data_IF_191462455403
#
_entry.id   IF_191462455403
#
_cell.length_a   1.000
_cell.length_b   1.000
_cell.length_c   1.000
_cell.angle_alpha   90.00
_cell.angle_beta   90.00
_cell.angle_gamma   90.00
#
_symmetry.space_group_name_H-M   'P 1'
#
loop_
_entity.id
_entity.type
_entity.pdbx_description
1 polymer ?
#
# COMPACT_ATOMS: atom_id res chain seq x y z
N UNK A 1 -3.44 -18.68 0.69
CA UNK A 1 -3.33 -18.78 -0.85
C UNK A 1 -3.87 -19.60 -1.91
N UNK A 2 -4.89 -20.90 -1.13
CA UNK A 2 -5.50 -21.85 -1.99
C UNK A 2 -6.08 -21.28 -3.08
N UNK A 3 -6.48 -20.56 -3.72
CA UNK A 3 -7.54 -20.26 -4.50
C UNK A 3 -6.44 -19.43 -5.64
N UNK A 4 -5.24 -18.80 -5.37
CA UNK A 4 -4.60 -18.61 -6.31
C UNK A 4 -2.99 -20.15 -6.65
N UNK A 5 -3.19 -20.57 -5.66
CA UNK A 5 -2.66 -21.84 -5.98
C UNK A 5 -3.54 -22.89 -7.12
N UNK A 6 -4.83 -23.13 -6.77
CA UNK A 6 -5.83 -24.02 -7.87
C UNK A 6 -6.10 -23.23 -8.93
N UNK A 7 -6.03 -21.71 -9.22
CA UNK A 7 -6.14 -21.43 -10.20
C UNK A 7 -4.72 -21.15 -11.14
N UNK A 8 -3.36 -20.95 -10.61
CA UNK A 8 -2.17 -21.20 -11.25
C UNK A 8 -2.20 -23.08 -11.77
N UNK A 9 -2.67 -23.89 -11.01
CA UNK A 9 -2.40 -25.10 -11.22
C UNK A 9 -3.16 -26.03 -12.44
N UNK A 10 -4.37 -24.63 -12.12
CA UNK A 10 -5.66 -25.57 -14.04
C UNK A 10 -5.34 -24.10 -14.93
N UNK A 11 -4.31 -23.35 -15.07
CA UNK A 11 -3.78 -22.84 -16.42
C UNK A 11 -4.80 -21.95 -16.40
N UNK A 12 -5.71 -21.51 -15.11
CA UNK A 12 -6.96 -20.71 -15.17
C UNK A 12 -6.63 -19.01 -14.45
N UNK A 13 -5.51 -18.87 -14.86
CA UNK A 13 -4.97 -17.07 -15.00
C UNK A 13 -6.06 -15.99 -15.12
N UNK A 14 -7.19 -16.33 -15.36
CA UNK A 14 -8.54 -15.74 -15.55
C UNK A 14 -9.53 -15.68 -14.38
N UNK A 15 -9.33 -16.86 -13.24
CA UNK A 15 -9.97 -17.18 -12.46
C UNK A 15 -10.19 -15.95 -11.14
N UNK A 16 -8.83 -15.44 -11.22
CA UNK A 16 -8.98 -14.81 -9.79
C UNK A 16 -8.11 -13.17 -9.86
N UNK A 17 -8.66 -11.70 -9.56
CA UNK A 17 -7.95 -10.95 -10.02
C UNK A 17 -6.18 -10.96 -9.35
N UNK A 18 -5.88 -11.33 -8.11
CA UNK A 18 -4.31 -12.11 -8.40
C UNK A 18 -3.80 -12.52 -9.18
N UNK A 19 -4.31 -13.53 -9.72
CA UNK A 19 -3.92 -14.21 -10.86
C UNK A 19 -3.84 -13.27 -11.89
N UNK A 20 -4.64 -12.69 -12.16
CA UNK A 20 -4.67 -11.55 -13.38
C UNK A 20 -3.65 -10.48 -13.26
N UNK A 21 -3.18 -9.89 -11.95
CA UNK A 21 -2.27 -9.04 -11.27
C UNK A 21 -0.94 -9.37 -12.44
N UNK A 22 -0.77 -10.39 -11.20
CA UNK A 22 0.48 -11.47 -11.66
C UNK A 22 1.15 -11.91 -13.04
N UNK A 23 -0.16 -12.09 -13.58
CA UNK A 23 0.37 -12.79 -14.77
C UNK A 23 0.53 -11.96 -15.62
N UNK A 24 0.31 -10.21 -15.39
CA UNK A 24 0.57 -9.28 -16.39
C UNK A 24 1.99 -8.69 -16.07
N UNK A 25 2.61 -8.84 -15.01
CA UNK A 25 3.60 -8.70 -14.28
C UNK A 25 5.13 -9.04 -15.27
N UNK A 26 5.76 -8.76 -15.13
CA UNK A 26 7.55 -9.68 -15.83
C UNK A 26 7.60 -11.41 -15.03
N UNK A 27 8.01 -11.69 -15.98
CA UNK A 27 8.33 -13.12 -15.51
C UNK A 27 8.93 -13.48 -14.11
N UNK A 28 9.59 -12.29 -13.99
CA UNK A 28 10.43 -12.65 -12.61
C UNK A 28 9.82 -11.75 -11.92
N UNK A 29 8.32 -11.35 -11.51
CA UNK A 29 8.12 -11.10 -10.55
C UNK A 29 6.77 -12.10 -10.47
N UNK A 30 6.72 -12.75 -10.86
CA UNK A 30 5.35 -14.22 -10.57
C UNK A 30 5.34 -14.44 -9.45
N UNK A 31 4.58 -14.92 -8.78
CA UNK A 31 4.49 -15.50 -7.82
C UNK A 31 5.13 -14.90 -6.37
N UNK A 32 5.92 -13.78 -6.30
CA UNK A 32 6.69 -13.22 -5.54
C UNK A 32 5.40 -11.59 -5.16
N UNK A 33 5.51 -11.12 -3.77
CA UNK A 33 5.18 -10.61 -2.77
C UNK A 33 3.46 -10.36 -3.50
N UNK A 34 2.70 -11.42 -3.19
CA UNK A 34 1.26 -11.44 -3.44
C UNK A 34 0.24 -10.81 -2.93
N UNK A 35 0.71 -10.60 -1.20
CA UNK A 35 0.09 -9.46 -0.44
C UNK A 35 0.09 -8.25 -0.95
N UNK A 36 1.31 -7.91 -1.32
CA UNK A 36 1.52 -6.46 -1.59
C UNK A 36 0.92 -6.31 -2.85
N UNK A 37 0.85 -7.32 -4.09
CA UNK A 37 0.24 -6.83 -5.25
C UNK A 37 -1.39 -6.79 -4.81
N UNK A 38 -2.11 -7.20 -3.81
CA UNK A 38 -3.11 -6.76 -3.32
C UNK A 38 -3.34 -5.20 -2.36
N UNK A 39 -2.35 -4.71 -2.25
CA UNK A 39 -2.32 -3.29 -1.23
C UNK A 39 -2.03 -2.28 -1.49
N UNK A 40 -0.92 -2.64 -2.62
CA UNK A 40 0.40 -1.40 -2.79
C UNK A 40 -0.53 -0.55 -4.01
N UNK A 41 -0.84 0.51 -3.89
CA UNK A 41 -0.88 1.54 -4.81
C UNK A 41 -0.87 1.49 -6.14
N UNK A 42 0.10 1.03 -6.13
CA UNK A 42 0.97 0.79 -7.80
C UNK A 42 0.21 -0.21 -8.92
N UNK A 43 -0.71 -1.12 -8.20
CA UNK A 43 -1.59 -2.47 -8.39
C UNK A 43 -2.90 -1.85 -8.91
N UNK A 44 -3.38 -1.03 -7.95
CA UNK A 44 -4.86 -0.42 -7.66
C UNK A 44 -5.40 0.12 -9.48
N UNK A 45 -4.64 1.03 -9.70
CA UNK A 45 -5.23 1.33 -11.53
C UNK A 45 -5.34 0.11 -12.24
N UNK A 46 -4.20 -0.90 -12.25
CA UNK A 46 -4.38 -2.03 -12.59
C UNK A 46 -5.42 -3.15 -12.62
N UNK A 47 -5.49 -3.41 -11.20
CA UNK A 47 -6.93 -4.07 -10.55
C UNK A 47 -8.23 -3.18 -11.28
N UNK A 48 -8.21 -2.18 -10.85
CA UNK A 48 -9.75 -1.80 -12.17
C UNK A 48 -9.53 -1.88 -13.33
N UNK A 49 -8.31 -1.96 -14.12
CA UNK A 49 -8.44 -1.87 -15.42
C UNK A 49 -8.72 -3.22 -16.08
N UNK A 50 -8.62 -4.22 -15.30
CA UNK A 50 -8.59 -5.37 -15.81
C UNK A 50 -10.07 -6.02 -14.79
N UNK A 51 -10.66 -5.10 -14.39
CA UNK A 51 -11.78 -5.60 -13.93
C UNK A 51 -12.97 -4.97 -14.76
N UNK A 52 -12.32 -3.72 -15.39
CA UNK A 52 -13.12 -3.41 -16.51
C UNK A 52 -13.22 -4.22 -17.65
N UNK A 53 -11.90 -4.41 -18.31
CA UNK A 53 -11.64 -5.40 -19.64
C UNK A 53 -12.63 -6.11 -19.26
N UNK A 54 -12.75 -7.33 -18.44
CA UNK A 54 -13.30 -8.20 -18.04
C UNK A 54 -14.98 -7.75 -18.04
N UNK A 55 -15.70 -6.90 -17.85
CA UNK A 55 -17.07 -6.92 -17.80
C UNK A 55 -17.25 -5.74 -18.78
N UNK A 56 -16.25 -5.22 -19.74
CA UNK A 56 -16.66 -4.86 -21.18
C UNK A 56 -16.64 -5.65 -21.95
N UNK A 57 -15.51 -7.08 -21.66
CA UNK A 57 -15.43 -8.16 -22.31
C UNK A 57 -17.16 -9.00 -22.50
N UNK A 58 -17.69 -8.90 -21.53
CA UNK A 58 -18.79 -9.76 -20.59
C UNK A 58 -20.23 -9.20 -21.45
N UNK A 59 -20.14 -7.93 -21.93
CA UNK A 59 -20.68 -6.58 -22.21
C UNK A 59 -21.89 -6.19 -20.86
N UNK A 60 -20.97 -6.17 -19.88
CA UNK A 60 -21.92 -5.56 -18.42
C UNK A 60 -21.42 -4.11 -18.71
N UNK A 61 -20.65 -3.31 -19.12
CA UNK A 61 -20.59 -2.56 -19.07
C UNK A 61 -20.37 -2.02 -20.85
N UNK A 62 -21.44 -0.40 -21.14
CA UNK A 62 -21.30 -0.13 -22.21
C UNK A 62 -20.16 0.82 -22.41
N UNK A 63 -19.43 1.62 -21.72
CA UNK A 63 -18.69 2.55 -21.99
C UNK A 63 -17.91 1.92 -23.01
N UNK A 64 -16.89 3.17 -23.57
CA UNK A 64 -15.77 2.83 -24.25
C UNK A 64 -14.73 3.05 -23.29
N UNK A 65 -14.48 1.98 -22.24
CA UNK A 65 -12.95 2.23 -22.07
C UNK A 65 -11.83 1.56 -23.07
N UNK A 66 -10.73 2.55 -22.77
CA UNK A 66 -9.65 2.51 -23.59
C UNK A 66 -9.09 1.59 -23.35
N UNK A 67 -8.44 0.38 -24.02
CA UNK A 67 -8.01 -0.45 -23.72
C UNK A 67 -6.67 0.08 -23.51
N UNK A 68 -6.03 0.60 -22.59
CA UNK A 68 -4.85 0.87 -22.27
C UNK A 68 -3.72 0.11 -22.59
N UNK A 69 -2.89 -0.23 -23.14
CA UNK A 69 -1.57 -1.55 -23.22
C UNK A 69 -1.63 -1.38 -21.66
N UNK A 70 -1.32 -3.25 -21.09
CA UNK A 70 -0.94 -3.44 -19.73
C UNK A 70 0.52 -3.29 -19.81
N UNK A 71 1.64 -2.77 -20.78
CA UNK A 71 2.50 -2.65 -20.57
C UNK A 71 2.96 -0.70 -21.05
N UNK A 72 2.39 -0.33 -21.15
CA UNK A 72 2.35 1.09 -21.42
C UNK A 72 1.67 2.31 -21.27
N UNK A 73 0.39 2.01 -21.04
CA UNK A 73 -0.69 2.80 -20.62
C UNK A 73 -1.55 2.20 -18.96
N UNK A 74 -0.90 1.69 -18.33
CA UNK A 74 -1.49 1.24 -17.13
C UNK A 74 -2.15 2.40 -16.60
N UNK A 75 -3.49 2.01 -16.10
CA UNK A 75 -3.94 2.81 -14.99
C UNK A 75 -3.31 2.68 -13.60
N UNK A 76 -3.44 4.13 -12.81
CA UNK A 76 -2.85 4.06 -11.71
C UNK A 76 -3.64 4.07 -10.60
N UNK A 77 -2.77 4.23 -9.59
CA UNK A 77 -3.83 4.24 -8.19
C UNK A 77 -4.51 6.07 -8.13
N UNK A 78 -3.70 7.10 -8.87
CA UNK A 78 -4.72 8.36 -8.70
C UNK A 78 -6.07 8.62 -9.89
N UNK A 79 -5.94 7.29 -10.64
CA UNK A 79 -7.21 7.13 -11.62
C UNK A 79 -8.68 6.81 -10.74
N UNK A 80 -7.86 5.92 -9.50
CA UNK A 80 -8.98 5.46 -8.50
C UNK A 80 -9.42 6.58 -7.66
N UNK A 81 -8.26 6.78 -7.32
CA UNK A 81 -8.70 8.07 -6.33
C UNK A 81 -9.26 9.62 -6.56
N UNK A 82 -9.34 9.50 -8.32
CA UNK A 82 -9.93 10.36 -9.05
C UNK A 82 -11.45 10.45 -8.98
N UNK A 83 -11.99 9.11 -9.53
CA UNK A 83 -13.60 8.31 -10.25
C UNK A 83 -14.33 8.32 -8.16
N UNK A 84 -13.19 7.93 -7.19
CA UNK A 84 -14.02 7.77 -5.98
C UNK A 84 -14.22 9.54 -5.29
N UNK A 85 -13.75 10.41 -5.84
CA UNK A 85 -13.95 11.71 -5.88
C UNK A 85 -14.93 12.61 -6.81
N UNK A 86 -15.41 11.29 -7.69
CA UNK A 86 -16.35 11.84 -9.12
C UNK A 86 -15.75 12.78 -9.85
N UNK A 87 -14.42 12.62 -9.82
CA UNK A 87 -13.76 13.97 -11.08
C UNK A 87 -13.70 12.90 -12.19
N UNK A 88 -14.96 12.84 -13.50
CA UNK A 88 -14.64 12.19 -14.01
C UNK A 88 -14.60 13.32 -15.58
N UNK A 89 -14.19 14.32 -14.97
CA UNK A 89 -13.57 15.10 -16.35
C UNK A 89 -12.10 15.34 -15.78
N UNK A 90 -11.56 14.57 -14.86
CA UNK A 90 -10.38 14.66 -14.73
C UNK A 90 -9.16 14.14 -15.99
N UNK A 91 -8.28 15.25 -17.01
CA UNK A 91 -7.83 14.69 -17.75
C UNK A 91 -6.84 13.60 -17.60
N UNK A 92 -6.37 13.04 -16.41
CA UNK A 92 -6.04 11.30 -16.31
C UNK A 92 -7.10 10.52 -16.72
N UNK A 93 -8.29 10.55 -15.92
CA UNK A 93 -9.42 9.52 -16.43
C UNK A 93 -10.18 9.66 -17.64
N UNK A 94 -9.88 10.80 -18.09
CA UNK A 94 -10.61 10.99 -19.93
C UNK A 94 -9.83 10.26 -20.58
N UNK A 95 -8.18 10.66 -20.34
CA UNK A 95 -7.55 9.75 -21.62
C UNK A 95 -7.80 8.04 -21.14
N UNK A 96 -8.34 7.88 -20.17
CA UNK A 96 -8.61 5.96 -20.03
C UNK A 96 -10.09 5.51 -20.21
N UNK A 97 -11.09 6.76 -20.04
CA UNK A 97 -12.13 6.66 -19.89
C UNK A 97 -13.28 7.54 -21.23
N UNK A 98 -13.34 7.30 -22.24
CA UNK A 98 -13.56 8.51 -23.32
C UNK A 98 -15.08 8.82 -23.13
N UNK A 99 -16.09 7.90 -23.01
CA UNK A 99 -17.23 8.04 -22.79
C UNK A 99 -17.79 7.29 -21.64
N UNK A 100 -18.51 7.65 -21.22
CA UNK A 100 -18.81 6.98 -19.55
C UNK A 100 -20.36 7.20 -19.61
N UNK A 101 -20.84 5.96 -19.57
CA UNK A 101 -22.41 5.73 -19.50
C UNK A 101 -23.10 6.46 -18.13
N UNK A 102 -23.50 7.01 -17.39
CA UNK A 102 -24.24 7.26 -16.21
C UNK A 102 -24.44 6.08 -15.19
N UNK A 103 -25.26 4.87 -15.81
CA UNK A 103 -25.27 3.83 -15.01
C UNK A 103 -24.14 3.39 -14.55
N UNK A 104 -23.11 3.15 -15.77
CA UNK A 104 -21.72 3.10 -15.90
C UNK A 104 -20.61 3.85 -14.82
N UNK A 105 -20.68 5.03 -14.45
CA UNK A 105 -20.62 5.81 -13.76
C UNK A 105 -20.43 5.23 -12.14
N UNK A 106 -21.57 5.07 -12.03
CA UNK A 106 -21.90 4.59 -10.47
C UNK A 106 -21.38 3.50 -10.14
N UNK A 107 -21.28 2.05 -10.89
CA UNK A 107 -20.87 1.06 -11.07
C UNK A 107 -19.77 1.21 -10.89
N UNK A 108 -18.79 2.07 -11.99
CA UNK A 108 -17.21 1.88 -12.15
C UNK A 108 -16.99 2.59 -10.91
N UNK A 109 -17.20 3.42 -9.97
CA UNK A 109 -17.05 3.92 -8.69
C UNK A 109 -17.19 3.03 -7.47
N UNK A 110 -18.36 1.81 -7.69
CA UNK A 110 -18.55 0.85 -6.65
C UNK A 110 -17.29 0.13 -6.65
N UNK A 111 -17.04 0.04 -7.90
CA UNK A 111 -16.02 -1.28 -7.77
C UNK A 111 -14.58 -0.31 -7.69
N UNK A 112 -13.96 0.45 -7.70
CA UNK A 112 -13.34 1.42 -7.25
C UNK A 112 -13.42 1.36 -5.29
N UNK A 113 -14.72 1.55 -4.81
CA UNK A 113 -14.64 1.79 -3.64
C UNK A 113 -14.40 -0.17 -2.79
N UNK A 114 -14.90 -0.98 -3.62
CA UNK A 114 -14.46 -2.39 -3.64
C UNK A 114 -13.16 -2.82 -3.48
N UNK A 115 -12.35 -2.00 -4.65
CA UNK A 115 -10.81 -2.12 -4.51
C UNK A 115 -9.67 -1.22 -3.54
N UNK A 116 -10.68 -0.23 -2.80
CA UNK A 116 -10.06 0.31 -1.87
C UNK A 116 -10.27 -0.22 -0.40
N UNK A 117 -11.49 -0.85 -0.50
CA UNK A 117 -11.88 -1.48 0.87
C UNK A 117 -11.22 -2.74 1.09
N UNK A 118 -11.24 -3.85 -0.09
CA UNK A 118 -10.09 -5.01 0.11
C UNK A 118 -9.18 -4.28 0.33
N UNK A 119 -7.69 -3.74 -0.54
CA UNK A 119 -6.72 -3.20 0.24
C UNK A 119 -6.58 -2.83 2.05
N UNK A 120 -7.61 -1.66 2.45
CA UNK A 120 -7.63 -1.69 3.59
C UNK A 120 -8.10 -2.29 4.57
N UNK A 121 -8.56 -3.72 4.58
CA UNK A 121 -8.83 -4.95 5.56
C UNK A 121 -7.86 -5.68 4.92
N UNK A 122 -6.97 -5.64 4.30
CA UNK A 122 -6.24 -6.74 3.82
C UNK A 122 -4.93 -6.03 5.14
N UNK A 123 -4.66 -4.33 4.87
CA UNK A 123 -4.15 -3.85 5.92
C UNK A 123 -3.83 -3.84 7.29
N UNK A 124 -5.31 -3.85 7.49
CA UNK A 124 -6.25 -4.07 9.20
C UNK A 124 -5.56 -5.13 9.66
N UNK A 125 -5.46 -6.42 9.26
CA UNK A 125 -5.47 -7.48 9.05
C UNK A 125 -3.80 -7.63 9.56
N UNK A 126 -3.36 -7.15 8.97
CA UNK A 126 -1.42 -7.29 9.17
C UNK A 126 -1.32 -6.54 9.97
N UNK A 127 -1.93 -5.03 10.74
CA UNK A 127 -1.98 -4.32 11.73
C UNK A 127 -1.92 -4.86 12.65
N UNK A 128 -3.26 -5.51 12.84
CA UNK A 128 -3.75 -6.59 14.15
C UNK A 128 -3.00 -7.42 14.13
N UNK A 129 -2.18 -8.30 13.58
CA UNK A 129 -1.39 -9.30 13.10
C UNK A 129 -0.10 -8.84 14.04
N UNK A 130 0.26 -7.84 13.67
CA UNK A 130 1.46 -6.97 14.20
C UNK A 130 1.42 -6.86 15.92
N UNK A 131 -0.05 -6.07 15.94
CA UNK A 131 -0.10 -5.93 17.44
C UNK A 131 -0.03 -6.98 18.30
N UNK A 132 -0.83 -8.26 17.93
CA UNK A 132 -0.94 -9.20 18.63
C UNK A 132 1.12 -9.88 18.92
N UNK A 133 1.40 -9.79 18.04
CA UNK A 133 3.15 -10.21 18.22
C UNK A 133 3.50 -9.23 19.55
N UNK A 134 3.15 -7.78 19.08
CA UNK A 134 3.78 -6.87 20.28
C UNK A 134 3.02 -6.82 21.21
N UNK A 135 1.48 -7.86 21.57
CA UNK A 135 0.98 -7.66 23.03
C UNK A 135 0.58 -6.28 22.90
N UNK A 136 0.10 -5.58 22.21
CA UNK A 136 -0.79 -4.27 21.93
C UNK A 136 -1.93 -4.07 21.47
N UNK A 137 -2.94 -3.30 21.77
CA UNK A 137 -4.06 -3.05 21.34
C UNK A 137 -4.06 -1.52 20.81
N UNK A 138 -3.21 -1.19 20.71
CA UNK A 138 -3.56 0.41 20.54
C UNK A 138 -2.11 0.48 19.47
N UNK A 139 -2.44 1.68 18.27
CA UNK A 139 -1.23 2.05 17.03
C UNK A 139 -1.50 3.66 17.50
N UNK A 140 -0.32 3.96 17.45
CA UNK A 140 0.04 5.09 16.61
C UNK A 140 1.12 4.92 15.89
N UNK A 141 0.92 5.32 14.11
CA UNK A 141 2.11 5.10 13.72
C UNK A 141 1.88 6.37 12.86
N UNK A 142 3.62 6.62 12.72
CA UNK A 142 3.78 7.71 11.41
C UNK A 142 3.37 6.91 10.29
N UNK A 143 3.34 7.26 8.97
CA UNK A 143 2.46 6.58 7.71
C UNK A 143 3.00 6.90 6.26
N UNK A 144 3.59 6.78 5.09
CA UNK A 144 3.81 7.01 4.09
C UNK A 144 2.73 6.49 3.49
N UNK A 145 2.41 7.33 2.03
CA UNK A 145 2.15 6.44 0.96
C UNK A 145 1.35 7.13 0.24
N UNK A 146 1.68 7.48 -1.20
CA UNK A 146 0.48 8.23 -1.87
C UNK A 146 -1.23 7.91 -1.68
N UNK A 147 -1.31 6.38 -1.68
CA UNK A 147 -2.73 5.88 -1.96
C UNK A 147 -3.18 5.88 -0.20
N UNK A 148 -2.18 5.58 1.04
CA UNK A 148 -3.25 6.02 2.04
C UNK A 148 -3.94 7.10 2.15
N UNK A 149 -2.83 7.98 2.21
CA UNK A 149 -2.95 9.80 2.46
C UNK A 149 -3.92 10.37 1.31
N UNK A 150 -3.69 9.80 -0.14
CA UNK A 150 -4.42 10.36 -1.05
C UNK A 150 -5.65 9.54 -1.94
N UNK A 151 -6.21 8.97 -1.37
CA UNK A 151 -7.27 8.01 -1.30
C UNK A 151 -8.36 8.62 -0.40
N UNK A 152 -9.44 8.97 -0.87
CA UNK A 152 -10.47 9.56 -0.36
C UNK A 152 -11.50 7.85 0.59
N UNK A 153 -10.97 8.10 1.94
CA UNK A 153 -11.44 7.09 2.89
C UNK A 153 -10.74 6.09 3.36
N UNK A 154 -9.91 5.59 2.59
CA UNK A 154 -8.91 4.79 3.12
C UNK A 154 -8.70 4.68 4.10
N UNK A 155 -7.71 5.61 4.80
CA UNK A 155 -7.38 5.63 6.40
C UNK A 155 -8.44 5.52 7.18
N UNK A 156 -9.74 6.33 7.07
CA UNK A 156 -10.89 5.93 8.00
C UNK A 156 -11.56 4.88 8.28
N UNK A 157 -11.47 3.89 6.62
CA UNK A 157 -11.97 2.83 6.38
C UNK A 157 -10.71 1.53 7.20
N UNK A 158 -9.78 1.64 6.76
CA UNK A 158 -8.45 0.90 7.93
C UNK A 158 -8.54 1.47 9.21
N UNK A 159 -9.03 2.34 9.70
CA UNK A 159 -9.25 2.30 11.32
C UNK A 159 -10.96 2.01 11.45
N UNK A 160 -11.87 2.29 10.84
CA UNK A 160 -13.09 1.02 11.19
C UNK A 160 -12.82 0.04 11.07
N UNK A 161 -12.29 -0.87 10.13
CA UNK A 161 -11.13 -2.38 10.43
C UNK A 161 -11.03 -2.83 11.70
N UNK A 162 -10.25 -1.80 11.68
CA UNK A 162 -8.64 -1.44 13.17
C UNK A 162 -9.80 -1.65 14.82
N UNK A 163 -11.00 -1.11 14.25
CA UNK A 163 -11.91 -0.65 15.71
C UNK A 163 -12.88 -2.27 15.67
N UNK A 164 -13.13 -2.64 14.63
CA UNK A 164 -14.34 -4.32 14.44
C UNK A 164 -13.17 -5.54 14.71
N UNK A 165 -11.62 -5.07 14.34
CA UNK A 165 -10.64 -6.10 15.11
C UNK A 165 -10.25 -6.26 16.68
N UNK A 166 -11.01 -5.20 17.39
CA UNK A 166 -10.75 -5.28 18.49
C UNK A 166 -9.42 -4.28 18.83
N UNK A 167 -8.63 -3.60 17.84
CA UNK A 167 -7.87 -2.25 18.27
C UNK A 167 -8.47 -1.04 19.07
N UNK A 168 -8.43 -0.74 20.27
CA UNK A 168 -9.02 -0.09 21.29
C UNK A 168 -8.60 1.17 20.56
N UNK A 169 -7.46 1.70 20.02
CA UNK A 169 -7.51 3.00 19.28
C UNK A 169 -6.33 3.72 18.33
N UNK A 170 -6.60 4.11 17.24
CA UNK A 170 -5.68 3.90 15.71
C UNK A 170 -5.38 5.37 15.41
N UNK A 171 -4.46 5.69 15.27
CA UNK A 171 -3.60 7.10 15.05
C UNK A 171 -2.60 6.72 14.07
N UNK A 172 -2.85 7.43 12.68
CA UNK A 172 -2.13 7.43 11.58
C UNK A 172 -1.31 9.02 11.57
N UNK A 173 0.11 9.41 11.93
CA UNK A 173 0.42 10.30 11.47
C UNK A 173 1.44 10.56 9.90
N UNK A 174 0.61 11.41 9.00
CA UNK A 174 1.59 11.59 7.66
C UNK A 174 2.74 11.66 8.03
N UNK A 175 4.05 10.99 7.57
CA UNK A 175 5.34 11.16 7.28
C UNK A 175 5.71 13.04 6.51
N UNK A 176 6.28 13.61 7.30
CA UNK A 176 6.65 15.02 7.11
C UNK A 176 5.89 16.12 7.90
N UNK A 177 5.14 15.72 8.47
CA UNK A 177 3.56 16.35 9.63
C UNK A 177 4.66 16.63 10.49
N UNK A 178 6.14 15.26 11.08
CA UNK A 178 6.67 15.42 12.16
C UNK A 178 8.32 15.15 11.58
N UNK A 179 8.66 15.88 10.85
CA UNK A 179 10.19 16.32 10.33
C UNK A 179 10.51 14.52 9.96
N UNK A 180 10.39 13.71 9.20
CA UNK A 180 11.51 12.12 8.93
C UNK A 180 12.39 12.24 8.93
N UNK A 181 13.75 13.27 7.96
CA UNK A 181 14.76 13.47 8.28
C UNK A 181 15.52 13.24 10.11
N UNK A 182 14.14 13.80 10.78
CA UNK A 182 15.14 12.90 12.01
C UNK A 182 14.57 11.97 12.87
N UNK A 183 14.02 10.87 12.00
CA UNK A 183 13.76 9.67 12.32
C UNK A 183 14.83 8.80 11.73
N UNK A 184 15.41 8.94 10.36
CA UNK A 184 16.50 8.16 10.25
C UNK A 184 17.95 8.49 10.85
N UNK A 185 18.41 9.97 10.57
CA UNK A 185 19.00 10.61 11.35
C UNK A 185 19.28 10.31 12.90
N UNK A 186 17.85 10.26 13.83
CA UNK A 186 17.79 9.72 15.52
C UNK A 186 18.15 8.18 15.50
N UNK A 187 17.79 7.35 14.61
CA UNK A 187 17.99 5.50 14.64
C UNK A 187 20.07 6.09 14.34
N UNK A 188 20.34 6.53 13.19
CA UNK A 188 21.62 6.61 12.64
C UNK A 188 22.76 6.91 13.89
N UNK A 189 22.36 7.78 14.86
CA UNK A 189 22.96 9.10 15.87
C UNK A 189 22.60 7.45 17.03
N UNK A 190 21.66 7.26 17.60
CA UNK A 190 21.56 6.51 18.66
C UNK A 190 22.48 4.70 18.16
N UNK A 191 22.27 4.48 17.10
CA UNK A 191 23.11 3.17 16.83
C UNK A 191 24.76 3.59 16.65
N UNK A 192 25.02 4.90 15.96
CA UNK A 192 26.23 5.05 16.07
C UNK A 192 27.31 5.54 17.56
N UNK A 193 26.07 6.31 18.66
CA UNK A 193 26.45 6.60 19.90
C UNK A 193 27.19 5.33 20.43
N UNK A 194 25.97 4.06 20.65
CA UNK A 194 25.72 2.85 21.47
C UNK A 194 27.16 2.37 20.61
N UNK A 195 27.56 1.81 19.68
CA UNK A 195 28.30 1.56 19.04
C UNK A 195 30.32 1.66 19.37
N UNK A 196 29.94 3.57 19.31
CA UNK A 196 31.31 4.00 19.89
C UNK A 196 31.47 3.53 21.50
N UNK A 197 30.25 3.75 22.63
CA UNK A 197 30.04 3.45 24.11
C UNK A 197 30.65 1.92 23.75
N UNK A 198 30.27 1.16 23.18
CA UNK A 198 30.17 -0.43 23.27
C UNK A 198 31.76 -0.71 22.88
N UNK A 199 32.37 -0.03 22.04
CA UNK A 199 33.90 -0.47 21.41
C UNK A 199 34.60 0.62 21.35
N UNK A 200 34.73 1.90 21.97
CA UNK A 200 35.66 2.51 22.29
C UNK A 200 36.60 1.78 23.14
N UNK A 201 38.11 1.88 22.47
CA UNK A 201 39.11 1.32 23.52
C UNK A 201 39.22 2.01 24.52
N UNK A 202 39.30 1.47 25.79
CA UNK A 202 39.51 2.15 26.58
C UNK A 202 40.97 3.07 27.20
N UNK A 203 40.78 4.71 26.85
CA UNK A 203 41.48 5.28 26.90
C UNK A 203 41.88 4.95 28.30
N UNK A 204 42.82 4.65 28.25
CA UNK A 204 44.35 4.65 30.03
C UNK A 204 43.84 5.54 30.23
N UNK A 205 43.46 5.91 32.01
CA UNK A 205 43.82 7.47 32.73
C UNK A 205 45.06 6.98 32.85
N UNK A 206 46.08 7.65 32.33
CA UNK A 206 47.40 7.74 32.42
C UNK A 206 47.79 9.03 33.26
N UNK A 207 47.13 9.42 33.41
CA UNK A 207 47.26 10.69 34.32
C UNK A 207 47.11 10.70 36.10
N UNK A 208 48.27 10.39 36.55
CA UNK A 208 48.98 10.79 38.11
C UNK A 208 49.91 9.45 38.50
N UNK A 209 50.93 10.24 38.14
CA UNK A 209 51.77 9.92 39.26
C UNK A 209 53.02 10.79 38.65
N UNK A 210 53.18 12.13 38.81
CA UNK A 210 54.51 12.64 39.07
C UNK A 210 54.55 13.68 40.30
N UNK A 211 54.31 13.33 41.51
CA UNK A 211 54.36 14.22 42.89
C UNK A 211 55.76 13.62 43.73
N UNK A 212 56.86 13.98 43.84
CA UNK A 212 57.23 14.42 44.93
C UNK A 212 58.74 13.02 44.71
N UNK A 213 59.61 13.15 44.80
CA UNK A 213 61.11 12.48 45.44
C UNK A 213 62.10 13.24 45.54
N UNK A 214 62.44 13.95 46.84
CA UNK A 214 63.92 14.68 47.18
C UNK A 214 64.44 14.90 46.63
#
# INVERSE_FOLDING_TARGET
NILYAEAVARGDRNSSILAMIDGVLSEDEWGKQLEEKLIAGQNKGLELQLVLLKLKKARLINSEIISASLEKDRWKAEDVSAILRNQWDDENVNVRIKTIDKVDRQQVKEICEIIRDQAAQIVACHLVGALDVLGEQEIKNITEGSFFWGTPQFKNIVQQYLCVLGVNYAEFIKVGVDGDNTGSMKRAAVAGINYIETHAPQRESSSHQNTTSS
#
